data_IF_622288124934
#
_entry.id   IF_622288124934
#
_cell.length_a   1.000
_cell.length_b   1.000
_cell.length_c   1.000
_cell.angle_alpha   90.00
_cell.angle_beta   90.00
_cell.angle_gamma   90.00
#
_symmetry.space_group_name_H-M   'P 1'
#
loop_
_entity.id
_entity.type
_entity.pdbx_description
1 polymer ?
#
# COMPACT_ATOMS: atom_id res chain seq x y z
N UNK A 1 2.86 -18.82 -11.56
CA UNK A 1 1.93 -19.74 -11.49
C UNK A 1 2.78 -21.09 -11.99
N UNK A 2 3.85 -21.32 -12.32
CA UNK A 2 4.51 -22.75 -12.21
C UNK A 2 3.78 -23.89 -11.56
N UNK A 3 4.03 -22.91 -9.93
CA UNK A 3 3.21 -23.93 -9.22
C UNK A 3 2.15 -24.52 -8.64
N UNK A 4 1.34 -23.45 -9.13
CA UNK A 4 -0.42 -23.57 -9.26
C UNK A 4 -0.51 -24.69 -10.43
N UNK A 5 0.02 -24.63 -11.68
CA UNK A 5 -0.28 -25.39 -12.55
C UNK A 5 0.11 -27.17 -12.66
N UNK A 6 1.72 -26.87 -11.96
CA UNK A 6 1.96 -28.28 -11.31
C UNK A 6 1.14 -29.31 -10.62
N UNK A 7 0.49 -28.37 -9.36
CA UNK A 7 -0.55 -28.94 -8.30
C UNK A 7 -1.71 -29.04 -9.46
N UNK A 8 -1.98 -28.93 -10.26
CA UNK A 8 -3.10 -28.92 -10.84
C UNK A 8 -4.34 -28.03 -10.17
N UNK A 9 -3.85 -27.31 -9.16
CA UNK A 9 -5.30 -26.10 -8.96
C UNK A 9 -5.74 -24.99 -9.62
N UNK A 10 -6.64 -25.27 -9.90
CA UNK A 10 -7.44 -24.28 -10.58
C UNK A 10 -7.43 -22.87 -10.00
N UNK A 11 -7.31 -22.29 -11.13
CA UNK A 11 -7.16 -20.55 -11.01
C UNK A 11 -7.03 -19.72 -12.26
N UNK A 12 -7.32 -18.24 -12.14
CA UNK A 12 -7.75 -17.58 -13.67
C UNK A 12 -5.98 -17.19 -13.66
N UNK A 13 -5.89 -17.74 -15.08
CA UNK A 13 -4.25 -17.31 -14.98
C UNK A 13 -3.73 -15.87 -15.48
N UNK A 14 -4.90 -15.14 -16.17
CA UNK A 14 -5.17 -13.60 -16.68
C UNK A 14 -5.15 -12.84 -15.72
N UNK A 15 -5.50 -13.15 -14.58
CA UNK A 15 -6.04 -12.26 -13.16
C UNK A 15 -5.11 -10.70 -13.14
N UNK A 16 -5.94 -9.90 -13.23
CA UNK A 16 -5.11 -8.67 -13.12
C UNK A 16 -5.50 -8.25 -11.76
N UNK A 17 -4.28 -8.18 -10.77
CA UNK A 17 -4.08 -8.03 -9.13
C UNK A 17 -4.85 -6.57 -8.89
N UNK A 18 -4.53 -5.45 -9.73
CA UNK A 18 -5.24 -4.21 -9.09
C UNK A 18 -6.50 -4.55 -9.28
N UNK A 19 -6.94 -5.06 -10.28
CA UNK A 19 -8.62 -4.53 -10.61
C UNK A 19 -8.84 -5.60 -9.58
N UNK A 20 -8.26 -6.58 -9.36
CA UNK A 20 -9.10 -7.86 -8.48
C UNK A 20 -8.88 -6.86 -6.94
N UNK A 21 -8.45 -6.52 -6.82
CA UNK A 21 -7.85 -5.93 -5.29
C UNK A 21 -8.21 -4.67 -4.77
N UNK A 22 -8.38 -3.99 -5.75
CA UNK A 22 -8.97 -2.27 -5.58
C UNK A 22 -10.40 -2.29 -6.48
N UNK A 23 -11.33 -0.96 -5.84
CA UNK A 23 -12.65 -0.77 -7.08
C UNK A 23 -11.60 0.72 -7.46
N UNK A 24 -12.25 1.02 -8.59
CA UNK A 24 -12.08 2.53 -9.59
C UNK A 24 -12.45 3.22 -8.56
N UNK A 25 -13.29 3.92 -7.23
CA UNK A 25 -13.06 5.02 -6.33
C UNK A 25 -11.72 4.71 -5.76
N UNK A 26 -11.33 3.77 -4.87
CA UNK A 26 -10.08 3.25 -4.13
C UNK A 26 -8.81 4.15 -5.31
N UNK A 27 -9.01 3.77 -6.35
CA UNK A 27 -7.66 4.43 -7.52
C UNK A 27 -7.96 5.69 -7.41
N UNK A 28 -8.99 6.27 -8.02
CA UNK A 28 -8.97 7.47 -8.02
C UNK A 28 -8.58 8.48 -6.81
N UNK A 29 -9.32 7.58 -5.43
CA UNK A 29 -9.01 8.53 -4.15
C UNK A 29 -7.45 8.81 -4.04
N UNK A 30 -6.79 7.15 -4.44
CA UNK A 30 -5.59 7.41 -4.02
C UNK A 30 -4.28 8.22 -4.83
N UNK A 31 -5.00 8.17 -6.16
CA UNK A 31 -4.37 9.33 -7.17
C UNK A 31 -4.31 10.73 -6.74
N UNK A 32 -5.46 10.85 -6.04
CA UNK A 32 -5.99 12.12 -5.81
C UNK A 32 -5.45 12.70 -4.61
N UNK A 33 -5.24 11.90 -3.58
CA UNK A 33 -4.17 11.79 -2.78
C UNK A 33 -2.44 11.96 -2.73
N UNK A 34 -2.02 11.50 -4.03
CA UNK A 34 -0.84 11.69 -4.54
C UNK A 34 0.15 10.71 -5.02
N UNK A 35 -0.95 9.68 -5.24
CA UNK A 35 -0.30 8.06 -5.23
C UNK A 35 0.60 8.31 -6.89
N UNK A 36 1.39 7.74 -7.60
CA UNK A 36 1.56 8.19 -8.65
C UNK A 36 0.55 6.63 -9.60
N UNK A 37 0.44 6.87 -10.52
CA UNK A 37 -0.19 5.79 -11.64
C UNK A 37 0.38 4.76 -12.04
N UNK A 38 1.52 4.40 -11.11
CA UNK A 38 2.05 3.70 -11.86
C UNK A 38 1.85 1.90 -11.13
N UNK A 39 2.54 0.63 -12.31
CA UNK A 39 1.56 -0.31 -11.25
C UNK A 39 2.03 -0.92 -10.07
N UNK A 40 3.69 -0.88 -9.85
CA UNK A 40 4.14 -1.24 -8.52
C UNK A 40 3.53 0.23 -7.06
N UNK A 41 3.59 1.35 -7.86
CA UNK A 41 2.68 2.06 -7.14
C UNK A 41 1.13 1.48 -6.41
N UNK A 42 0.70 1.31 -6.95
CA UNK A 42 -0.72 0.81 -7.11
C UNK A 42 -0.57 -0.46 -6.38
N UNK A 43 0.40 -1.25 -6.12
CA UNK A 43 0.39 -2.57 -5.35
C UNK A 43 0.82 -2.22 -4.63
N UNK A 44 1.59 -1.64 -4.44
CA UNK A 44 2.31 -0.78 -2.51
C UNK A 44 1.20 -0.32 -2.00
N UNK A 45 0.24 0.36 -2.64
CA UNK A 45 -0.76 0.96 -2.05
C UNK A 45 -2.06 0.19 -1.59
N UNK A 46 -2.34 -1.37 -2.32
CA UNK A 46 -2.84 -2.14 -1.75
C UNK A 46 -2.22 -2.88 -0.87
N UNK A 47 -1.28 -3.59 -0.79
CA UNK A 47 -0.88 -3.73 0.37
C UNK A 47 -0.67 -3.25 1.70
N UNK A 48 -0.52 -1.19 1.45
CA UNK A 48 -0.73 -1.16 2.64
C UNK A 48 -2.28 -0.93 3.16
N UNK A 49 -3.54 -1.13 2.48
CA UNK A 49 -4.61 -0.94 2.87
C UNK A 49 -5.20 -2.84 3.12
N UNK A 50 -4.35 -3.67 2.66
CA UNK A 50 -4.86 -4.99 3.16
C UNK A 50 -3.46 -5.63 3.97
N UNK A 51 -2.83 -5.18 4.73
CA UNK A 51 -1.93 -5.73 5.55
C UNK A 51 -2.25 -6.53 6.95
N UNK A 52 -1.44 -7.36 7.16
CA UNK A 52 -1.57 -8.34 8.28
C UNK A 52 -0.59 -8.25 9.73
N UNK A 53 0.40 -7.75 8.96
CA UNK A 53 1.60 -7.29 10.06
C UNK A 53 1.68 -5.44 9.81
N UNK A 54 2.30 -4.33 10.49
CA UNK A 54 2.55 -3.65 10.01
C UNK A 54 3.50 -3.45 9.11
N UNK A 55 3.65 -2.34 7.96
CA UNK A 55 4.06 -2.26 6.34
C UNK A 55 5.49 -1.13 7.37
N UNK A 56 6.88 -1.58 7.06
CA UNK A 56 7.76 -0.86 6.82
C UNK A 56 7.96 -0.47 5.00
N UNK A 57 7.46 0.95 4.78
CA UNK A 57 7.92 1.43 3.59
C UNK A 57 9.61 1.68 3.66
N UNK A 58 9.46 1.81 2.07
CA UNK A 58 10.89 1.73 1.62
C UNK A 58 11.44 1.83 0.20
N UNK A 59 11.57 3.30 0.33
CA UNK A 59 11.74 4.21 -1.39
C UNK A 59 11.98 5.86 -0.90
N UNK A 60 12.24 6.46 -1.84
CA UNK A 60 11.99 8.05 -1.96
C UNK A 60 10.96 8.55 -0.87
N UNK A 61 11.23 8.58 0.50
CA UNK A 61 10.69 8.76 1.43
C UNK A 61 9.40 10.08 1.71
N UNK A 62 9.95 11.16 0.44
CA UNK A 62 8.75 11.50 0.72
C UNK A 62 7.41 12.43 0.01
N UNK A 63 7.43 11.29 -1.56
CA UNK A 63 6.32 11.14 -2.14
C UNK A 63 5.44 10.48 -1.01
N UNK A 64 5.40 9.02 -0.33
CA UNK A 64 4.82 8.02 0.12
C UNK A 64 4.68 8.75 1.37
N UNK A 65 5.93 9.71 2.01
CA UNK A 65 4.70 10.42 3.34
C UNK A 65 3.68 11.44 3.20
N UNK A 66 3.80 11.91 1.79
CA UNK A 66 2.65 13.08 1.61
C UNK A 66 1.72 12.24 1.51
N UNK A 67 1.74 10.73 0.46
CA UNK A 67 0.80 9.99 0.44
C UNK A 67 -0.12 9.82 1.45
N UNK A 68 0.74 8.88 2.22
CA UNK A 68 -0.32 8.26 4.04
C UNK A 68 -0.39 9.64 4.88
N UNK A 69 0.09 11.32 4.91
CA UNK A 69 -0.28 11.92 5.58
C UNK A 69 -1.72 12.74 5.28
N UNK A 70 -2.31 12.36 3.79
CA UNK A 70 -3.63 12.68 3.23
C UNK A 70 -4.37 11.25 3.15
N UNK A 71 -4.01 10.27 2.96
CA UNK A 71 -5.02 9.32 2.54
C UNK A 71 -5.36 9.13 4.21
N UNK A 72 -4.22 9.01 5.63
CA UNK A 72 -5.17 8.40 6.62
C UNK A 72 -4.79 10.02 8.06
N UNK A 73 -5.50 10.81 7.76
CA UNK A 73 -5.81 12.39 8.83
C UNK A 73 -5.33 12.01 10.24
N UNK A 74 -5.75 10.96 10.68
CA UNK A 74 -5.47 10.57 12.09
C UNK A 74 -4.09 10.20 12.61
N UNK A 75 -3.23 10.08 11.46
CA UNK A 75 -2.13 9.54 11.54
C UNK A 75 -0.60 10.61 12.36
N UNK A 76 -0.10 10.29 13.31
CA UNK A 76 1.01 11.44 13.86
C UNK A 76 2.31 11.16 13.20
N UNK A 77 3.25 11.97 12.61
CA UNK A 77 4.69 11.92 12.36
C UNK A 77 5.64 12.31 13.52
N UNK A 78 6.52 10.74 13.68
CA UNK A 78 7.27 11.24 14.80
C UNK A 78 8.66 10.46 14.14
N UNK A 79 9.82 10.51 14.97
CA UNK A 79 10.70 9.78 14.60
C UNK A 79 11.05 8.61 15.80
N UNK A 80 12.13 8.09 14.84
CA UNK A 80 12.96 7.19 16.68
C UNK A 80 13.61 8.13 17.43
N UNK A 81 14.21 8.89 17.08
CA UNK A 81 14.76 10.29 18.17
C UNK A 81 14.10 10.87 18.97
N UNK A 82 12.78 11.33 18.52
CA UNK A 82 12.08 12.26 19.21
C UNK A 82 11.80 11.44 20.67
N UNK A 83 12.00 12.95 21.33
CA UNK A 83 12.03 12.43 23.16
C UNK A 83 10.19 12.27 23.36
N UNK A 84 9.34 12.42 22.60
CA UNK A 84 8.33 11.75 22.82
C UNK A 84 7.68 10.34 22.46
N UNK A 85 8.57 9.93 21.65
CA UNK A 85 8.38 8.37 20.85
C UNK A 85 7.83 7.64 21.91
N UNK A 86 8.31 7.60 22.75
CA UNK A 86 8.00 6.24 24.22
C UNK A 86 6.94 6.95 25.01
N UNK A 87 6.33 8.08 24.56
CA UNK A 87 4.84 8.52 25.57
C UNK A 87 3.97 8.63 24.37
N UNK A 88 4.01 8.51 23.61
CA UNK A 88 3.24 8.35 22.23
C UNK A 88 2.57 7.58 21.64
N UNK A 89 3.08 6.48 22.35
CA UNK A 89 3.12 4.64 22.08
C UNK A 89 2.24 3.82 22.74
#
# INVERSE_FOLDING_TARGET
MDRLYSSQIVFRSDIAFIEYLSSVDDCLEWTSNGMPKHVLCVENVISLHRFDRYALIIGPSAQSMDYLMKQFPSIQKTGFHDNSFREES
#
